data_IF_980408724355
#
_entry.id   IF_980408724355
#
_cell.length_a   1.000
_cell.length_b   1.000
_cell.length_c   1.000
_cell.angle_alpha   90.00
_cell.angle_beta   90.00
_cell.angle_gamma   90.00
#
_symmetry.space_group_name_H-M   'P 1'
#
loop_
_entity.id
_entity.type
_entity.pdbx_description
1 polymer ?
#
# COMPACT_ATOMS: atom_id res chain seq x y z
N UNK A 1 -9.02 0.61 18.24
CA UNK A 1 -8.93 2.04 17.25
C UNK A 1 -8.23 2.74 18.73
N UNK A 2 -6.90 3.55 17.88
CA UNK A 2 -5.96 3.97 17.97
C UNK A 2 -6.30 4.98 18.84
N UNK A 3 -5.54 5.14 19.90
CA UNK A 3 -6.59 6.66 21.42
C UNK A 3 -5.68 8.28 20.41
N UNK A 4 -5.08 8.01 19.35
CA UNK A 4 -4.21 9.05 18.77
C UNK A 4 -5.24 9.78 17.83
N UNK A 5 -6.40 8.76 17.05
CA UNK A 5 -7.65 9.59 16.20
C UNK A 5 -8.21 10.92 16.77
N UNK A 6 -8.70 10.81 17.91
CA UNK A 6 -9.55 11.46 18.54
C UNK A 6 -8.52 13.20 19.17
N UNK A 7 -7.46 12.93 19.45
CA UNK A 7 -6.16 14.00 19.57
C UNK A 7 -5.64 14.81 17.96
N UNK A 8 -5.75 14.33 17.16
CA UNK A 8 -5.75 14.65 15.80
C UNK A 8 -6.62 14.99 15.31
N UNK A 9 -8.41 14.85 15.94
CA UNK A 9 -9.44 15.59 15.60
C UNK A 9 -9.57 16.56 15.94
N UNK A 10 -8.76 16.57 17.12
CA UNK A 10 -9.07 18.19 17.73
C UNK A 10 -8.10 19.14 17.12
N UNK A 11 -6.64 18.39 16.99
CA UNK A 11 -5.66 19.56 16.51
C UNK A 11 -5.80 20.32 15.35
N UNK A 12 -7.01 19.69 14.75
CA UNK A 12 -8.00 20.12 13.33
C UNK A 12 -8.88 20.71 13.74
N UNK A 13 -9.48 20.96 14.49
CA UNK A 13 -10.78 21.51 14.89
C UNK A 13 -11.96 20.44 14.46
N UNK A 14 -11.75 19.23 14.24
CA UNK A 14 -13.09 18.45 13.50
C UNK A 14 -13.87 17.60 14.81
N UNK A 15 -15.21 18.00 14.74
CA UNK A 15 -16.14 17.30 15.41
C UNK A 15 -16.25 15.88 15.10
N UNK A 16 -16.85 15.57 14.09
CA UNK A 16 -16.38 14.30 13.64
C UNK A 16 -15.62 14.21 12.27
N UNK A 17 -15.78 12.52 11.87
CA UNK A 17 -15.35 12.48 10.52
C UNK A 17 -16.27 11.21 10.00
N UNK A 18 -16.72 11.77 8.85
CA UNK A 18 -17.90 10.74 7.75
C UNK A 18 -16.65 9.82 6.60
N UNK A 19 -16.69 8.33 6.92
CA UNK A 19 -16.58 7.73 6.15
C UNK A 19 -17.49 6.93 5.14
N UNK A 20 -17.33 7.34 3.60
CA UNK A 20 -18.39 6.41 3.25
C UNK A 20 -18.04 5.36 2.19
N UNK A 21 -19.11 4.38 1.56
CA UNK A 21 -18.37 3.37 0.63
C UNK A 21 -18.22 2.20 1.14
N UNK A 22 -18.00 0.68 0.13
CA UNK A 22 -17.96 -0.07 0.56
C UNK A 22 -17.20 -0.21 1.52
N UNK A 23 -17.11 -1.75 2.62
CA UNK A 23 -15.95 -1.55 3.38
C UNK A 23 -14.58 -2.48 3.05
N UNK A 24 -14.74 -2.74 2.11
CA UNK A 24 -14.03 -3.66 1.05
C UNK A 24 -12.86 -3.17 0.23
N UNK A 25 -11.96 -2.91 0.04
CA UNK A 25 -10.52 -1.91 -0.30
C UNK A 25 -11.07 -0.48 -0.15
N UNK A 26 -11.17 -0.29 0.88
CA UNK A 26 -11.62 1.29 1.31
C UNK A 26 -10.73 1.13 3.08
N UNK A 27 -9.41 1.68 2.74
CA UNK A 27 -8.52 1.63 4.20
C UNK A 27 -9.18 2.62 5.51
N UNK A 28 -9.96 3.68 5.07
CA UNK A 28 -10.77 4.49 5.99
C UNK A 28 -11.64 3.53 6.73
N UNK A 29 -12.22 2.50 6.07
CA UNK A 29 -13.57 1.88 6.61
C UNK A 29 -12.89 0.81 7.48
N UNK A 30 -11.70 -0.25 6.56
CA UNK A 30 -11.14 -0.78 7.20
C UNK A 30 -10.23 -0.80 8.57
N UNK A 31 -9.74 0.57 8.54
CA UNK A 31 -8.82 0.72 9.74
C UNK A 31 -9.95 0.74 11.16
N UNK A 32 -11.08 1.46 10.70
CA UNK A 32 -12.06 1.49 12.17
C UNK A 32 -12.74 0.14 12.27
N UNK A 33 -13.21 -0.62 11.11
CA UNK A 33 -13.94 -1.39 11.42
C UNK A 33 -13.00 -2.91 11.64
N UNK A 34 -12.38 -2.87 11.00
CA UNK A 34 -11.24 -4.40 11.29
C UNK A 34 -11.35 -4.68 9.93
N UNK A 35 -12.04 -4.92 8.70
CA UNK A 35 -12.36 -5.36 7.93
C UNK A 35 -14.12 -5.98 8.20
N UNK A 36 -14.88 -5.38 7.20
CA UNK A 36 -16.19 -6.47 7.34
C UNK A 36 -16.31 -6.00 6.06
N UNK A 37 -17.58 -7.67 5.74
CA UNK A 37 -18.00 -7.59 4.09
C UNK A 37 -19.10 -6.86 4.38
N UNK A 38 -18.97 -5.42 3.65
CA UNK A 38 -20.32 -4.09 3.41
C UNK A 38 -20.34 -3.85 2.16
N UNK A 39 -20.92 -3.83 1.34
CA UNK A 39 -21.32 -3.80 0.23
C UNK A 39 -21.39 -2.14 0.00
N UNK A 40 -22.26 -1.46 0.64
CA UNK A 40 -22.49 -0.22 1.00
C UNK A 40 -22.13 0.14 2.30
N UNK A 41 -21.46 1.32 3.36
CA UNK A 41 -22.15 1.62 4.42
C UNK A 41 -21.36 3.38 4.53
N UNK A 42 -22.03 3.81 5.76
CA UNK A 42 -21.39 5.40 6.28
C UNK A 42 -20.74 4.76 7.93
N UNK A 43 -19.86 4.98 8.46
CA UNK A 43 -19.22 5.09 9.22
C UNK A 43 -18.93 7.05 9.72
N UNK A 44 -19.66 7.12 10.65
CA UNK A 44 -19.48 8.33 11.60
C UNK A 44 -18.80 7.92 13.10
N UNK A 45 -17.58 8.88 13.26
CA UNK A 45 -16.86 8.87 14.53
C UNK A 45 -17.26 10.05 14.69
N UNK A 46 -17.77 10.58 16.29
CA UNK A 46 -17.56 11.80 16.66
C UNK A 46 -16.14 11.99 17.42
N UNK A 47 -15.84 12.93 17.84
CA UNK A 47 -15.05 13.26 18.78
C UNK A 47 -14.92 12.87 19.71
N UNK A 48 -14.46 12.19 20.99
CA UNK A 48 -14.46 11.26 22.27
C UNK A 48 -15.31 10.45 21.61
N UNK A 49 -16.04 10.20 21.12
CA UNK A 49 -17.24 9.01 20.76
C UNK A 49 -16.71 7.64 20.75
N UNK A 50 -17.40 6.56 20.45
CA UNK A 50 -17.57 5.00 19.81
C UNK A 50 -17.66 5.81 17.94
N UNK A 51 -16.94 4.79 17.15
CA UNK A 51 -17.59 5.12 15.50
C UNK A 51 -19.09 4.68 15.59
N UNK A 52 -20.06 5.11 15.10
CA UNK A 52 -21.52 4.09 14.59
C UNK A 52 -21.33 4.03 13.33
N UNK A 53 -21.59 2.63 12.93
CA UNK A 53 -21.47 2.15 11.72
C UNK A 53 -22.59 2.11 11.32
N UNK A 54 -23.53 2.67 9.76
CA UNK A 54 -24.60 2.75 9.62
C UNK A 54 -24.48 1.88 8.33
N UNK A 55 -25.13 0.64 8.26
CA UNK A 55 -25.56 -0.76 7.40
C UNK A 55 -27.05 -1.07 6.95
N UNK A 56 -26.77 -1.58 5.82
CA UNK A 56 -28.15 -2.17 4.74
C UNK A 56 -28.41 -2.71 5.52
N UNK A 57 -29.77 -3.23 5.85
CA UNK A 57 -30.75 -4.46 6.59
C UNK A 57 -30.03 -5.57 6.32
N UNK A 58 -30.05 -6.26 5.00
CA UNK A 58 -29.31 -7.34 4.61
C UNK A 58 -27.61 -7.58 5.12
N UNK A 59 -27.07 -6.31 6.04
CA UNK A 59 -25.83 -7.08 6.16
C UNK A 59 -25.66 -6.65 7.39
N UNK A 60 -26.93 -7.24 8.40
CA UNK A 60 -26.97 -6.97 9.63
C UNK A 60 -26.06 -7.50 11.02
N UNK A 61 -25.53 -8.87 9.83
CA UNK A 61 -25.01 -9.64 10.93
C UNK A 61 -23.51 -9.10 10.66
N UNK A 62 -23.06 -9.03 9.65
CA UNK A 62 -21.70 -8.38 8.88
C UNK A 62 -21.21 -7.24 9.78
N UNK A 63 -22.33 -6.59 9.72
CA UNK A 63 -22.24 -4.77 10.76
C UNK A 63 -21.80 -5.17 12.28
N UNK A 64 -22.68 -6.23 13.01
CA UNK A 64 -22.58 -6.36 14.26
C UNK A 64 -21.34 -7.15 14.29
N UNK A 65 -20.49 -8.11 13.49
CA UNK A 65 -19.09 -8.55 13.14
C UNK A 65 -18.10 -8.00 13.69
N UNK A 66 -18.22 -6.26 13.41
CA UNK A 66 -17.57 -5.48 13.70
C UNK A 66 -17.12 -5.11 15.12
N UNK A 67 -18.40 -5.19 16.11
CA UNK A 67 -18.17 -4.89 17.04
C UNK A 67 -18.40 -3.25 17.44
N UNK A 68 -18.75 -2.97 16.61
CA UNK A 68 -18.96 -1.14 16.61
C UNK A 68 -20.70 -1.42 17.24
N UNK A 69 -20.47 -0.48 17.46
CA UNK A 69 -22.60 -0.03 17.45
C UNK A 69 -22.72 0.42 16.00
N UNK A 70 -24.09 -0.12 15.75
CA UNK A 70 -24.90 0.03 14.67
C UNK A 70 -25.95 0.60 14.58
N UNK A 71 -26.21 0.96 13.19
CA UNK A 71 -27.56 1.93 13.27
C UNK A 71 -27.80 0.89 11.68
N UNK A 72 -28.96 0.79 11.30
CA UNK A 72 -30.18 0.54 9.99
C UNK A 72 -30.04 1.57 9.34
N UNK A 73 -29.54 1.94 8.38
CA UNK A 73 -29.63 2.88 7.44
C UNK A 73 -31.36 3.16 6.78
N UNK A 74 -32.15 1.96 7.39
CA UNK A 74 -33.51 1.55 6.22
C UNK A 74 -34.68 2.59 7.50
N UNK A 75 -33.95 2.69 8.50
CA UNK A 75 -34.68 3.76 10.02
C UNK A 75 -34.96 5.39 9.58
N UNK A 76 -33.96 5.54 8.55
CA UNK A 76 -33.96 7.09 7.58
C UNK A 76 -35.01 7.12 6.74
N UNK A 77 -36.32 6.14 6.22
CA UNK A 77 -37.08 5.74 5.68
C UNK A 77 -36.73 6.65 3.96
N UNK A 78 -35.71 6.15 3.43
CA UNK A 78 -35.07 6.50 2.02
C UNK A 78 -36.71 6.83 0.96
N UNK A 79 -37.44 5.92 0.97
CA UNK A 79 -38.58 5.90 -0.16
C UNK A 79 -39.32 7.12 0.42
N UNK A 80 -39.64 7.29 1.69
CA UNK A 80 -40.54 8.27 1.83
C UNK A 80 -39.95 9.57 1.26
N UNK A 81 -38.53 9.76 1.64
CA UNK A 81 -37.29 10.91 1.13
C UNK A 81 -37.36 10.87 -0.52
N UNK A 82 -37.51 9.78 -1.25
CA UNK A 82 -37.67 10.23 -2.16
C UNK A 82 -39.18 10.64 -2.84
N UNK A 83 -39.95 10.00 -2.50
CA UNK A 83 -41.48 10.31 -3.01
C UNK A 83 -41.17 12.37 -2.50
N UNK A 84 -40.82 12.35 -1.40
CA UNK A 84 -40.55 14.08 -0.82
C UNK A 84 -40.10 15.13 -2.20
N UNK A 85 -39.24 14.50 -2.65
CA UNK A 85 -38.21 14.84 -3.67
C UNK A 85 -38.69 14.54 -4.96
N UNK A 86 -40.04 14.27 -5.08
CA UNK A 86 -40.44 13.86 -6.36
C UNK A 86 -39.33 13.00 -7.45
N UNK A 87 -38.63 12.13 -6.94
CA UNK A 87 -37.74 11.42 -7.30
C UNK A 87 -36.84 11.46 -7.74
N UNK A 88 -36.31 12.84 -7.35
CA UNK A 88 -34.77 13.08 -7.41
C UNK A 88 -33.99 12.28 -5.98
N UNK A 89 -33.17 11.36 -6.77
CA UNK A 89 -31.92 10.52 -5.82
C UNK A 89 -31.16 11.59 -5.13
N UNK A 90 -30.65 12.39 -5.85
CA UNK A 90 -29.66 13.58 -5.01
C UNK A 90 -30.60 14.72 -3.68
N UNK A 91 -31.55 14.76 -4.26
CA UNK A 91 -32.10 15.42 -3.13
C UNK A 91 -32.34 14.62 -1.53
N UNK A 92 -33.35 13.46 -2.20
CA UNK A 92 -33.29 12.16 -1.14
C UNK A 92 -32.11 12.25 -0.39
N UNK A 93 -31.13 11.54 -1.16
CA UNK A 93 -29.67 11.10 0.17
C UNK A 93 -29.04 12.06 0.19
N UNK A 94 -29.37 13.95 0.11
CA UNK A 94 -28.97 15.03 1.23
C UNK A 94 -29.66 14.65 1.70
N UNK A 95 -31.38 14.66 1.85
CA UNK A 95 -32.60 14.53 2.83
C UNK A 95 -32.21 13.30 4.00
N UNK A 96 -31.33 12.26 3.76
CA UNK A 96 -31.18 11.29 4.53
C UNK A 96 -30.15 11.67 5.02
N UNK A 97 -28.57 12.02 5.00
CA UNK A 97 -27.75 12.33 5.21
C UNK A 97 -28.15 13.81 6.22
N UNK A 98 -28.64 14.60 6.42
CA UNK A 98 -29.82 15.73 6.95
C UNK A 98 -29.84 15.19 8.26
N UNK A 99 -31.11 14.43 8.11
CA UNK A 99 -31.40 13.22 9.10
C UNK A 99 -30.34 12.89 9.84
N UNK A 100 -29.47 11.97 9.55
CA UNK A 100 -28.57 10.83 10.14
C UNK A 100 -27.85 12.42 11.33
N UNK A 101 -27.44 13.39 10.51
CA UNK A 101 -26.15 14.33 11.49
C UNK A 101 -27.23 15.34 12.56
N UNK A 102 -28.63 15.51 11.99
CA UNK A 102 -29.62 16.36 12.95
C UNK A 102 -29.82 15.12 14.47
N UNK A 103 -30.07 13.96 13.73
CA UNK A 103 -29.87 12.60 15.12
C UNK A 103 -28.90 12.43 15.70
N UNK A 104 -27.59 12.81 15.26
CA UNK A 104 -26.15 13.16 15.86
C UNK A 104 -25.92 13.78 16.55
N UNK A 105 -26.66 15.09 16.08
CA UNK A 105 -26.27 16.29 16.90
C UNK A 105 -25.33 17.26 16.06
N UNK A 106 -24.76 16.73 14.36
CA UNK A 106 -23.92 17.08 13.80
C UNK A 106 -24.36 18.17 13.09
N UNK A 107 -25.56 18.78 13.05
CA UNK A 107 -26.01 19.35 11.52
C UNK A 107 -25.63 20.94 11.90
N UNK A 108 -24.32 21.48 12.29
CA UNK A 108 -23.43 22.30 13.13
C UNK A 108 -22.00 22.31 13.09
N UNK A 109 -21.90 20.60 13.02
CA UNK A 109 -20.25 20.40 12.93
C UNK A 109 -19.28 20.17 11.84
N UNK A 110 -18.41 20.65 12.26
CA UNK A 110 -16.86 20.71 11.11
C UNK A 110 -16.83 18.66 11.00
N UNK A 111 -16.99 18.71 9.84
CA UNK A 111 -16.66 17.02 9.01
C UNK A 111 -15.97 16.78 8.46
N UNK A 112 -14.73 16.24 8.30
CA UNK A 112 -13.59 15.63 7.65
C UNK A 112 -14.51 14.24 6.97
N UNK A 113 -14.21 14.60 5.08
CA UNK A 113 -15.07 13.05 4.72
C UNK A 113 -14.15 12.39 4.20
N UNK A 114 -13.93 11.06 4.38
CA UNK A 114 -13.29 10.16 3.68
C UNK A 114 -14.27 8.65 3.17
N UNK A 115 -13.44 8.05 2.76
CA UNK A 115 -13.87 6.94 1.87
C UNK A 115 -13.69 6.42 0.68
N UNK A 116 -14.50 5.20 -0.09
CA UNK A 116 -14.36 5.19 -1.13
C UNK A 116 -15.31 5.60 -2.01
N UNK A 117 -16.00 6.95 -2.79
CA UNK A 117 -17.09 7.16 -3.67
C UNK A 117 -16.36 7.57 -4.86
N UNK A 118 -17.27 7.64 -5.97
CA UNK A 118 -17.50 8.15 -7.11
C UNK A 118 -17.50 10.29 -6.82
N UNK A 119 -16.18 10.75 -7.78
CA UNK A 119 -15.66 11.74 -7.41
C UNK A 119 -17.05 12.75 -7.44
N UNK A 120 -18.08 12.64 -8.83
CA UNK A 120 -18.70 13.75 -8.85
C UNK A 120 -20.51 13.15 -8.10
N UNK A 121 -20.51 11.81 -7.76
CA UNK A 121 -21.39 11.42 -6.42
C UNK A 121 -21.01 12.56 -4.89
N UNK A 122 -19.49 12.37 -4.58
CA UNK A 122 -18.91 12.93 -3.43
C UNK A 122 -19.26 14.34 -3.38
N UNK A 123 -19.34 15.08 -5.09
CA UNK A 123 -19.20 16.40 -4.59
C UNK A 123 -21.02 16.82 -5.02
N UNK A 124 -21.61 16.24 -5.61
CA UNK A 124 -23.12 16.23 -5.33
C UNK A 124 -23.66 16.72 -4.13
N UNK A 125 -23.18 15.33 -3.63
CA UNK A 125 -24.11 14.69 -2.10
C UNK A 125 -23.59 16.04 -0.39
N UNK A 126 -21.79 16.06 -0.70
CA UNK A 126 -22.03 16.87 0.15
C UNK A 126 -21.74 18.52 -0.26
N UNK A 127 -21.73 19.02 -1.23
CA UNK A 127 -22.34 20.67 -1.91
C UNK A 127 -23.21 20.55 -1.39
N UNK A 128 -24.67 19.49 -1.72
CA UNK A 128 -25.99 19.79 -1.54
C UNK A 128 -26.26 20.18 0.15
N UNK A 129 -25.57 19.06 0.84
CA UNK A 129 -25.80 19.06 2.43
C UNK A 129 -25.22 20.27 2.87
N UNK A 130 -24.42 20.82 2.44
CA UNK A 130 -23.83 22.52 2.97
C UNK A 130 -25.05 23.39 2.86
N UNK A 131 -25.56 23.17 1.72
CA UNK A 131 -26.49 23.92 0.77
C UNK A 131 -27.81 23.99 2.06
N UNK A 132 -27.99 22.57 2.23
CA UNK A 132 -29.25 22.59 3.42
C UNK A 132 -29.06 22.42 4.97
N UNK A 133 -27.66 22.74 4.91
CA UNK A 133 -27.43 22.78 6.49
C UNK A 133 -26.14 23.73 6.63
N UNK A 134 -26.29 25.37 6.37
CA UNK A 134 -25.61 25.93 6.20
C UNK A 134 -24.47 26.51 7.10
N UNK A 135 -24.78 26.20 8.76
CA UNK A 135 -24.20 25.77 9.75
C UNK A 135 -23.02 24.81 9.89
N UNK A 136 -22.91 23.78 8.86
CA UNK A 136 -22.09 22.67 8.61
C UNK A 136 -21.30 22.81 7.85
N UNK A 137 -19.74 22.47 8.41
CA UNK A 137 -18.79 22.52 7.76
C UNK A 137 -17.95 21.25 7.01
N UNK A 138 -18.12 21.45 6.03
CA UNK A 138 -17.41 19.69 5.00
C UNK A 138 -15.78 20.12 4.58
N UNK A 139 -15.06 19.17 4.99
CA UNK A 139 -13.74 18.98 4.95
C UNK A 139 -13.25 18.13 3.82
N UNK A 140 -12.66 18.04 2.98
CA UNK A 140 -11.81 16.95 2.44
C UNK A 140 -10.29 17.01 2.96
N UNK A 141 -9.68 16.02 2.76
CA UNK A 141 -7.74 16.23 3.13
C UNK A 141 -7.27 15.50 2.33
N UNK A 142 -6.21 16.27 2.51
CA UNK A 142 -5.26 15.52 1.07
C UNK A 142 -4.31 14.19 1.47
N UNK A 143 -3.05 14.91 1.36
CA UNK A 143 -1.37 13.84 1.63
C UNK A 143 -1.39 13.80 2.84
N UNK A 144 -1.73 14.91 4.31
CA UNK A 144 -1.85 15.04 5.48
C UNK A 144 -3.09 15.08 5.65
N UNK A 145 -3.68 13.56 6.01
CA UNK A 145 -5.04 13.65 6.47
C UNK A 145 -4.87 12.85 7.92
N UNK A 146 -5.57 12.81 8.45
CA UNK A 146 -5.58 13.01 10.30
C UNK A 146 -5.67 11.10 10.17
N UNK A 147 -6.39 10.33 9.22
CA UNK A 147 -6.30 8.56 8.95
C UNK A 147 -5.04 8.45 8.65
N UNK A 148 -4.26 9.14 7.25
CA UNK A 148 -3.10 8.81 7.36
C UNK A 148 -1.90 9.01 8.66
N UNK A 149 -1.95 9.98 9.26
CA UNK A 149 -1.04 10.18 10.41
C UNK A 149 -1.42 8.90 11.23
N UNK A 150 -3.09 8.87 11.60
CA UNK A 150 -3.49 7.89 12.62
C UNK A 150 -3.05 6.42 12.16
N UNK A 151 -2.72 6.05 10.92
CA UNK A 151 -2.55 4.37 10.19
C UNK A 151 -0.81 4.59 10.27
N UNK A 152 0.08 5.93 10.05
CA UNK A 152 1.63 5.99 10.33
C UNK A 152 2.38 4.38 11.40
N UNK A 153 1.37 4.39 12.23
CA UNK A 153 1.93 3.50 13.52
C UNK A 153 0.63 2.58 13.56
N UNK A 154 1.14 1.44 13.85
CA UNK A 154 0.86 0.09 13.77
C UNK A 154 0.79 -0.47 15.19
N UNK A 155 -0.66 -0.94 15.95
CA UNK A 155 -0.85 -1.35 17.45
C UNK A 155 -0.10 -3.00 16.65
N UNK A 156 0.10 -3.75 18.06
CA UNK A 156 0.49 -5.17 17.88
C UNK A 156 -0.64 -5.66 16.41
N UNK A 157 -1.88 -6.58 16.93
CA UNK A 157 -2.64 -7.03 16.13
C UNK A 157 -2.30 -6.53 14.15
N UNK A 158 -2.22 -5.16 14.32
CA UNK A 158 -2.00 -4.67 12.71
C UNK A 158 -0.87 -5.53 12.22
N UNK A 159 0.63 -5.22 13.09
CA UNK A 159 1.66 -5.59 13.13
C UNK A 159 1.61 -7.48 12.57
N UNK A 160 0.74 -7.92 13.29
CA UNK A 160 0.70 -9.62 13.15
C UNK A 160 -0.17 -10.10 12.03
N UNK A 161 -0.93 -9.36 11.42
CA UNK A 161 -1.46 -8.95 10.06
C UNK A 161 -0.51 -8.88 9.04
N UNK A 162 0.39 -7.69 9.10
CA UNK A 162 1.25 -7.30 8.44
C UNK A 162 2.22 -8.35 8.40
N UNK A 163 2.94 -9.16 9.28
CA UNK A 163 3.95 -10.40 8.83
C UNK A 163 2.98 -11.31 8.55
N UNK A 164 2.09 -11.64 8.90
CA UNK A 164 1.31 -12.98 8.05
C UNK A 164 1.30 -12.46 6.24
N UNK A 165 0.76 -11.73 5.95
CA UNK A 165 1.17 -11.25 4.80
C UNK A 165 2.63 -11.44 4.05
N UNK A 166 3.28 -10.95 4.46
CA UNK A 166 5.04 -11.01 4.59
C UNK A 166 5.31 -12.63 4.36
N UNK A 167 4.77 -13.34 5.27
CA UNK A 167 4.97 -15.00 5.46
C UNK A 167 4.30 -15.32 3.80
N UNK A 168 2.99 -15.02 3.68
CA UNK A 168 2.80 -15.44 2.25
C UNK A 168 3.22 -14.91 1.31
N UNK A 169 3.61 -13.63 1.51
CA UNK A 169 4.72 -12.74 0.02
C UNK A 169 5.36 -13.69 0.12
N UNK A 170 6.49 -13.91 0.96
CA UNK A 170 7.95 -14.60 1.26
C UNK A 170 7.90 -15.95 0.22
N UNK A 171 6.55 -17.08 0.82
CA UNK A 171 6.28 -18.25 0.02
C UNK A 171 5.79 -18.50 -1.24
N UNK A 172 5.23 -17.56 -1.80
CA UNK A 172 4.80 -17.49 -3.08
C UNK A 172 5.99 -16.62 -3.64
N UNK A 173 7.35 -16.03 -3.13
CA UNK A 173 8.28 -15.52 -4.04
C UNK A 173 9.43 -16.97 -3.86
N UNK A 174 8.80 -17.87 -2.98
CA UNK A 174 9.50 -18.72 -3.03
C UNK A 174 9.31 -19.88 -4.27
N UNK A 175 7.58 -20.03 -4.26
CA UNK A 175 7.38 -20.57 -5.19
C UNK A 175 7.57 -20.55 -7.32
N UNK A 176 7.86 -18.95 -6.39
CA UNK A 176 8.07 -18.20 -8.28
C UNK A 176 10.01 -18.95 -8.83
N UNK A 177 10.12 -18.73 -7.24
CA UNK A 177 12.16 -19.41 -7.65
C UNK A 177 12.26 -20.77 -7.90
N UNK A 178 10.99 -21.61 -7.07
CA UNK A 178 11.47 -22.89 -7.44
C UNK A 178 10.73 -23.34 -9.02
N UNK A 179 9.52 -22.39 -8.91
CA UNK A 179 9.26 -22.74 -10.64
C UNK A 179 9.87 -22.40 -11.97
N UNK A 180 10.48 -21.49 -11.91
CA UNK A 180 12.15 -21.13 -12.78
C UNK A 180 13.05 -21.92 -12.71
N UNK A 181 13.65 -22.15 -11.37
CA UNK A 181 14.67 -23.20 -11.59
C UNK A 181 14.16 -24.62 -11.87
N UNK A 182 13.30 -25.40 -12.24
CA UNK A 182 12.54 -26.41 -12.22
C UNK A 182 12.52 -26.18 -13.97
N UNK A 183 12.66 -25.48 -14.52
CA UNK A 183 12.59 -25.35 -15.90
C UNK A 183 13.85 -25.67 -16.73
N UNK A 184 14.00 -25.71 -17.99
CA UNK A 184 15.16 -26.00 -18.98
C UNK A 184 15.31 -24.88 -19.57
N UNK A 185 16.50 -24.75 -19.64
CA UNK A 185 17.49 -24.13 -20.38
C UNK A 185 17.78 -24.44 -22.04
N UNK A 186 17.37 -23.71 -22.70
CA UNK A 186 18.18 -24.41 -23.86
C UNK A 186 18.33 -23.33 -25.04
N UNK A 187 19.41 -22.76 -25.39
CA UNK A 187 20.42 -21.62 -26.27
C UNK A 187 19.93 -20.70 -25.42
N UNK A 188 19.93 -20.59 -23.87
CA UNK A 188 20.31 -19.16 -23.19
C UNK A 188 18.50 -18.86 -22.92
N UNK A 189 17.50 -19.37 -23.31
CA UNK A 189 15.87 -19.45 -23.43
C UNK A 189 15.37 -20.15 -21.96
N UNK A 190 14.55 -20.33 -21.36
CA UNK A 190 13.65 -21.06 -20.44
C UNK A 190 12.81 -21.33 -21.10
N UNK A 191 12.65 -22.73 -20.81
CA UNK A 191 11.71 -23.45 -21.51
C UNK A 191 10.07 -24.10 -20.62
N UNK A 192 9.18 -24.04 -20.73
CA UNK A 192 8.13 -25.42 -19.85
C UNK A 192 8.28 -26.33 -20.89
N UNK A 193 7.64 -27.38 -19.92
CA UNK A 193 7.50 -28.64 -20.07
C UNK A 193 7.00 -29.29 -21.69
N UNK A 194 6.28 -28.36 -21.80
CA UNK A 194 5.33 -28.66 -22.96
C UNK A 194 6.04 -27.94 -24.06
N UNK A 195 7.47 -27.52 -24.26
CA UNK A 195 8.55 -26.94 -25.27
C UNK A 195 8.02 -25.56 -25.86
N UNK A 196 6.93 -25.20 -24.91
CA UNK A 196 6.94 -23.23 -24.77
C UNK A 196 8.02 -22.67 -23.90
N UNK A 197 8.80 -21.82 -24.56
CA UNK A 197 9.30 -20.51 -23.64
C UNK A 197 8.67 -20.14 -22.19
N UNK A 198 8.98 -19.72 -21.54
CA UNK A 198 8.49 -19.12 -20.33
C UNK A 198 8.48 -17.56 -20.82
N UNK A 199 7.11 -17.03 -20.18
CA UNK A 199 6.92 -15.76 -20.59
C UNK A 199 6.36 -15.14 -19.08
N UNK A 200 6.62 -13.78 -18.81
CA UNK A 200 6.12 -12.83 -17.65
C UNK A 200 4.75 -13.49 -17.75
N UNK A 201 4.14 -13.13 -18.87
CA UNK A 201 2.83 -13.43 -18.05
C UNK A 201 1.65 -15.26 -17.33
N UNK A 202 3.09 -16.11 -17.75
CA UNK A 202 3.27 -17.20 -17.01
C UNK A 202 3.63 -17.46 -15.73
N UNK A 203 4.40 -16.57 -15.13
CA UNK A 203 5.02 -16.12 -13.69
C UNK A 203 3.84 -15.64 -13.10
N UNK A 204 3.73 -14.44 -13.77
CA UNK A 204 2.27 -13.55 -13.08
C UNK A 204 1.05 -13.89 -12.66
N UNK A 205 0.51 -14.77 -13.65
CA UNK A 205 -0.48 -15.90 -13.32
C UNK A 205 0.05 -17.11 -12.36
N UNK A 206 0.78 -17.59 -12.39
CA UNK A 206 1.13 -18.34 -11.41
C UNK A 206 1.03 -17.58 -9.91
N UNK A 207 1.86 -16.95 -9.63
CA UNK A 207 1.64 -15.57 -8.69
C UNK A 207 0.30 -15.45 -8.00
N UNK A 208 -0.37 -15.06 -9.01
CA UNK A 208 -1.76 -14.50 -8.78
C UNK A 208 -2.70 -15.54 -8.38
N UNK A 209 -2.68 -17.17 -8.53
CA UNK A 209 -3.30 -18.40 -8.22
C UNK A 209 -2.64 -18.33 -6.88
N UNK A 210 -1.21 -18.25 -6.64
CA UNK A 210 -0.77 -18.85 -5.12
C UNK A 210 -1.16 -17.81 -4.41
N UNK A 211 -1.20 -16.63 -4.70
CA UNK A 211 -2.03 -15.76 -3.68
C UNK A 211 -3.14 -15.70 -3.37
N UNK A 212 -4.05 -15.86 -4.10
CA UNK A 212 -5.56 -16.23 -4.00
C UNK A 212 -6.03 -17.52 -3.18
N UNK A 213 -5.18 -18.55 -3.61
CA UNK A 213 -5.10 -20.32 -2.55
C UNK A 213 -4.56 -19.71 -1.39
N UNK A 214 -4.16 -18.40 -0.81
CA UNK A 214 -3.62 -18.07 0.55
C UNK A 214 -4.62 -16.70 1.08
N UNK A 215 -5.17 -16.86 0.03
CA UNK A 215 -6.52 -15.55 0.68
C UNK A 215 -6.18 -14.17 0.46
N UNK A 216 -4.80 -14.14 -0.46
CA UNK A 216 -4.30 -12.51 -0.59
C UNK A 216 -5.03 -12.41 -1.71
N UNK A 217 -4.81 -11.23 -1.81
CA UNK A 217 -4.95 -10.43 -3.29
C UNK A 217 -3.92 -9.78 -3.92
N UNK A 218 -3.55 -8.92 -5.05
CA UNK A 218 -2.91 -8.60 -6.05
C UNK A 218 -3.26 -7.51 -6.38
N UNK A 219 -4.21 -6.46 -6.17
CA UNK A 219 -5.28 -5.52 -6.96
C UNK A 219 -4.13 -4.44 -7.90
N UNK A 220 -3.15 -3.81 -7.06
CA UNK A 220 -1.94 -3.51 -8.58
C UNK A 220 -1.09 -4.01 -9.40
N UNK A 221 -1.48 -5.19 -8.84
CA UNK A 221 -0.42 -6.33 -9.85
C UNK A 221 0.77 -6.41 -8.94
N UNK A 222 2.37 -6.94 -10.00
CA UNK A 222 3.41 -7.39 -9.58
C UNK A 222 4.14 -6.65 -10.78
N UNK A 223 4.81 -6.40 -10.46
CA UNK A 223 6.58 -5.85 -11.48
C UNK A 223 7.39 -6.93 -11.26
N UNK A 224 7.25 -7.57 -12.62
CA UNK A 224 8.14 -8.75 -13.22
C UNK A 224 8.51 -8.45 -14.25
N UNK A 225 9.86 -7.78 -14.42
CA UNK A 225 10.30 -6.66 -15.29
C UNK A 225 11.51 -7.58 -16.19
N UNK A 226 12.22 -7.38 -17.10
CA UNK A 226 13.31 -8.20 -17.51
C UNK A 226 13.76 -6.49 -18.49
N UNK A 227 15.36 -7.04 -18.84
CA UNK A 227 16.07 -6.49 -19.77
C UNK A 227 15.93 -5.01 -19.15
N UNK A 228 15.46 -4.49 -20.63
CA UNK A 228 15.35 -2.81 -20.68
C UNK A 228 14.24 -2.47 -19.43
N UNK A 229 13.31 -3.38 -19.75
CA UNK A 229 12.23 -2.64 -18.63
C UNK A 229 12.43 -3.05 -17.29
N UNK A 230 13.66 -3.68 -16.79
CA UNK A 230 14.07 -4.07 -15.74
C UNK A 230 14.79 -2.63 -15.01
N UNK A 231 15.52 -1.94 -15.72
CA UNK A 231 15.85 -0.81 -15.55
C UNK A 231 15.27 0.70 -15.50
N UNK A 232 13.90 0.12 -15.76
CA UNK A 232 12.54 1.49 -15.30
C UNK A 232 12.00 1.14 -14.25
N UNK A 233 12.23 1.67 -13.41
CA UNK A 233 11.80 1.58 -11.13
C UNK A 233 10.18 0.49 -11.95
N UNK A 234 9.37 1.75 -12.58
CA UNK A 234 7.78 1.05 -12.56
C UNK A 234 7.24 0.35 -13.37
N UNK A 235 8.17 -0.35 -14.20
CA UNK A 235 7.59 -1.00 -15.58
C UNK A 235 7.26 -2.39 -15.22
N UNK A 236 6.33 -2.70 -15.32
CA UNK A 236 5.82 -4.07 -14.69
C UNK A 236 6.23 -5.17 -15.77
N UNK A 237 7.10 -4.43 -16.85
CA UNK A 237 7.39 -5.56 -17.64
C UNK A 237 6.16 -6.47 -18.41
N UNK A 238 6.81 -6.72 -19.96
CA UNK A 238 5.74 -7.36 -21.18
C UNK A 238 5.41 -8.26 -20.83
N UNK A 239 4.30 -8.62 -21.20
CA UNK A 239 3.73 -10.18 -20.83
C UNK A 239 4.28 -11.06 -21.98
N UNK A 240 4.13 -10.84 -22.64
CA UNK A 240 4.91 -11.51 -24.15
C UNK A 240 6.68 -11.75 -24.14
N UNK A 241 7.25 -11.42 -23.52
CA UNK A 241 8.44 -11.37 -23.25
C UNK A 241 8.88 -12.59 -22.75
N UNK A 242 9.86 -13.22 -23.26
CA UNK A 242 10.53 -14.80 -22.66
C UNK A 242 11.21 -14.67 -21.69
N UNK A 243 11.50 -15.30 -20.92
CA UNK A 243 12.91 -15.16 -19.48
C UNK A 243 14.37 -16.10 -20.28
N UNK A 244 14.77 -15.45 -20.29
CA UNK A 244 16.34 -15.50 -20.71
C UNK A 244 17.92 -15.95 -19.07
N UNK A 245 18.74 -16.57 -19.56
CA UNK A 245 19.70 -16.78 -18.42
C UNK A 245 20.38 -15.14 -18.77
N UNK A 246 21.28 -15.18 -17.53
CA UNK A 246 21.66 -13.93 -17.59
C UNK A 246 21.51 -12.23 -17.68
N UNK A 247 20.13 -12.39 -17.85
CA UNK A 247 19.39 -10.97 -17.75
C UNK A 247 18.61 -10.51 -16.34
N UNK A 248 18.86 -9.78 -15.74
CA UNK A 248 18.26 -9.23 -14.67
C UNK A 248 16.67 -9.13 -14.66
N UNK A 249 16.15 -9.72 -13.56
CA UNK A 249 14.74 -10.25 -13.50
C UNK A 249 14.19 -9.21 -12.02
N UNK A 250 13.96 -7.73 -12.28
CA UNK A 250 13.29 -7.24 -10.95
C UNK A 250 12.00 -7.87 -10.78
N UNK A 251 11.69 -8.67 -9.49
CA UNK A 251 10.56 -8.77 -8.92
C UNK A 251 10.33 -8.23 -7.37
N UNK A 252 9.07 -7.98 -8.03
CA UNK A 252 8.72 -6.61 -6.79
C UNK A 252 6.98 -6.91 -6.53
N UNK A 253 6.67 -7.11 -5.59
CA UNK A 253 5.40 -7.42 -5.53
C UNK A 253 4.53 -7.65 -3.75
N UNK A 254 3.42 -6.47 -4.02
CA UNK A 254 2.87 -6.17 -2.82
C UNK A 254 1.37 -6.11 -2.88
N UNK A 255 1.26 -7.61 -2.27
CA UNK A 255 0.14 -8.23 -2.06
C UNK A 255 -0.57 -8.04 -1.07
N UNK A 256 -1.84 -7.92 -1.07
CA UNK A 256 -2.84 -7.85 0.20
C UNK A 256 -3.88 -8.48 0.83
N UNK A 257 -4.40 -8.47 1.82
CA UNK A 257 -5.43 -9.40 2.26
C UNK A 257 -6.86 -9.57 1.23
N UNK A 258 -7.11 -10.59 1.16
CA UNK A 258 -8.23 -10.49 0.20
C UNK A 258 -9.35 -9.26 1.11
N UNK A 259 -9.86 -8.43 -0.02
CA UNK A 259 -11.15 -7.68 0.57
C UNK A 259 -10.07 -6.19 0.63
N UNK A 260 -9.09 -6.39 0.29
CA UNK A 260 -8.20 -5.27 0.70
C UNK A 260 -7.82 -4.53 2.06
N UNK A 261 -7.44 -5.27 2.50
CA UNK A 261 -7.13 -5.27 4.25
C UNK A 261 -5.61 -4.75 4.45
N UNK A 262 -4.21 -5.59 5.10
CA UNK A 262 -2.63 -4.69 4.94
C UNK A 262 -2.21 -5.85 4.30
N UNK A 263 -1.37 -4.28 3.21
CA UNK A 263 -0.02 -5.03 2.38
C UNK A 263 0.90 -5.19 2.89
N UNK A 264 1.87 -5.92 1.91
CA UNK A 264 3.46 -6.69 2.25
C UNK A 264 3.77 -5.84 1.41
N UNK A 265 5.24 -5.39 1.32
CA UNK A 265 5.54 -4.88 0.29
C UNK A 265 7.29 -5.31 -0.15
N UNK A 266 7.81 -6.26 -1.46
CA UNK A 266 8.95 -6.68 -1.36
C UNK A 266 9.45 -6.61 -2.54
N UNK A 267 10.88 -6.57 -2.78
CA UNK A 267 11.24 -6.47 -4.06
C UNK A 267 12.35 -7.44 -3.84
N UNK A 268 13.04 -8.75 -4.58
CA UNK A 268 14.24 -9.63 -5.45
C UNK A 268 14.70 -8.96 -6.58
N UNK A 269 15.97 -8.71 -6.59
CA UNK A 269 16.41 -9.03 -8.07
C UNK A 269 17.37 -10.19 -8.51
N UNK A 270 16.94 -11.29 -9.64
CA UNK A 270 17.21 -12.41 -10.01
C UNK A 270 18.23 -12.47 -11.20
N UNK A 271 18.88 -13.08 -11.46
CA UNK A 271 19.35 -13.92 -12.98
C UNK A 271 19.28 -14.92 -12.82
N UNK A 272 18.80 -15.94 -14.26
CA UNK A 272 18.66 -16.98 -14.34
C UNK A 272 19.97 -17.52 -14.35
N UNK A 273 20.61 -18.96 -14.11
CA UNK A 273 21.77 -19.15 -14.09
C UNK A 273 23.26 -18.97 -13.93
N UNK A 274 23.43 -17.90 -14.06
CA UNK A 274 24.78 -16.64 -14.11
C UNK A 274 24.46 -14.95 -14.11
N UNK A 275 24.72 -14.58 -13.72
CA UNK A 275 24.69 -13.17 -13.65
C UNK A 275 25.82 -12.12 -14.23
N UNK A 276 25.90 -11.62 -15.20
CA UNK A 276 26.92 -11.05 -15.72
C UNK A 276 27.48 -10.09 -15.05
N UNK A 277 29.16 -9.65 -15.21
CA UNK A 277 30.39 -8.79 -14.12
C UNK A 277 29.31 -7.69 -14.18
N UNK A 278 28.89 -7.43 -15.00
CA UNK A 278 28.24 -5.61 -15.08
C UNK A 278 26.99 -5.73 -13.87
N UNK A 279 26.18 -6.70 -14.10
CA UNK A 279 25.32 -7.04 -13.08
C UNK A 279 25.76 -6.98 -11.30
N UNK A 280 26.52 -8.39 -11.83
CA UNK A 280 27.86 -8.49 -10.52
C UNK A 280 28.00 -7.08 -9.29
N UNK A 281 28.20 -6.16 -10.24
CA UNK A 281 28.76 -5.39 -9.61
C UNK A 281 27.96 -4.37 -9.91
N UNK A 282 26.59 -3.60 -9.97
CA UNK A 282 25.56 -3.08 -10.03
C UNK A 282 24.82 -3.69 -8.56
N UNK A 283 24.56 -5.07 -8.93
CA UNK A 283 23.78 -5.57 -7.55
C UNK A 283 24.76 -5.51 -5.99
N UNK A 284 26.21 -5.27 -6.14
CA UNK A 284 26.85 -5.40 -4.95
C UNK A 284 26.74 -4.20 -4.30
N UNK A 285 27.12 -3.01 -5.05
CA UNK A 285 26.47 -1.66 -4.86
C UNK A 285 25.55 -1.53 -3.94
N UNK A 286 24.16 -1.68 -4.95
CA UNK A 286 22.82 -1.68 -4.09
C UNK A 286 23.09 -2.71 -3.05
N UNK A 287 23.61 -4.29 -2.86
CA UNK A 287 23.26 -4.92 -1.55
C UNK A 287 24.52 -4.24 -0.35
N UNK A 288 25.58 -3.40 -0.43
CA UNK A 288 26.53 -2.72 0.18
C UNK A 288 25.40 -1.89 0.80
N UNK A 289 24.62 -0.73 0.21
CA UNK A 289 24.00 -0.01 0.49
C UNK A 289 22.99 -0.19 1.12
N UNK A 290 21.79 -1.33 0.72
CA UNK A 290 21.25 -1.87 1.71
C UNK A 290 21.44 -1.94 3.11
N UNK A 291 22.58 -2.53 3.24
CA UNK A 291 23.05 -3.12 4.11
C UNK A 291 23.25 -2.11 5.12
N UNK A 292 24.18 -1.72 4.73
CA UNK A 292 24.66 -0.19 5.73
C UNK A 292 23.31 0.93 5.89
N UNK A 293 22.42 1.10 5.34
CA UNK A 293 21.16 1.84 5.57
C UNK A 293 20.56 0.79 6.66
N UNK A 294 20.03 -0.19 6.77
CA UNK A 294 19.55 -1.28 7.15
C UNK A 294 20.56 -1.21 8.83
N UNK A 295 21.38 -0.76 8.86
CA UNK A 295 22.61 -1.18 10.12
C UNK A 295 22.75 0.23 10.52
N UNK A 296 22.13 1.23 9.94
CA UNK A 296 22.48 2.89 10.50
C UNK A 296 20.88 3.24 10.51
N UNK A 297 19.63 2.51 10.90
CA UNK A 297 18.65 2.31 11.10
C UNK A 297 18.24 2.84 12.71
N UNK A 298 17.33 3.98 13.14
CA UNK A 298 17.78 4.69 14.44
C UNK A 298 16.18 5.30 15.08
N UNK A 299 15.89 4.78 16.34
CA UNK A 299 14.50 4.82 16.23
C UNK A 299 14.68 6.44 16.35
N UNK A 300 12.90 7.53 15.96
CA UNK A 300 12.96 8.71 15.67
C UNK A 300 13.81 9.58 15.48
N UNK A 301 14.62 8.55 13.59
CA UNK A 301 15.16 9.44 13.04
C UNK A 301 14.19 9.71 11.84
N UNK A 302 14.46 11.25 11.33
CA UNK A 302 13.94 11.72 10.15
C UNK A 302 14.10 10.75 9.01
N UNK A 303 12.82 10.05 8.15
CA UNK A 303 13.02 9.37 6.72
C UNK A 303 13.79 9.83 5.72
N UNK A 304 13.95 11.05 6.19
CA UNK A 304 14.55 11.97 4.89
C UNK A 304 16.28 12.06 4.82
N UNK A 305 16.61 11.42 6.65
CA UNK A 305 18.30 11.43 6.45
C UNK A 305 18.66 10.21 6.01
N UNK A 306 17.87 8.89 5.95
CA UNK A 306 18.27 7.99 5.32
C UNK A 306 17.80 7.74 3.64
N UNK A 307 17.33 9.21 2.72
CA UNK A 307 17.34 8.95 1.87
C UNK A 307 18.34 9.86 1.36
N UNK A 308 18.84 10.68 1.94
CA UNK A 308 20.18 12.00 1.85
C UNK A 308 21.31 10.77 2.39
N UNK A 309 21.25 10.03 2.64
CA UNK A 309 22.58 9.18 2.86
C UNK A 309 22.63 7.64 2.19
N UNK A 310 21.84 7.40 1.62
CA UNK A 310 21.92 6.38 0.44
C UNK A 310 22.06 7.09 -0.65
N UNK A 311 21.41 8.47 -1.08
CA UNK A 311 22.43 9.43 -2.39
C UNK A 311 23.84 9.13 -1.85
N UNK A 312 24.44 9.62 -1.22
CA UNK A 312 25.77 9.98 -0.60
C UNK A 312 26.25 8.53 -0.84
N UNK A 313 25.72 7.24 -0.61
CA UNK A 313 26.67 6.07 -0.46
C UNK A 313 26.58 5.47 -1.89
N UNK A 314 25.43 6.06 -2.91
CA UNK A 314 25.40 5.87 -4.51
C UNK A 314 26.48 6.69 -5.32
N UNK A 315 26.67 7.83 -5.00
CA UNK A 315 27.72 9.29 -5.36
C UNK A 315 28.59 8.91 -4.94
N UNK A 316 29.21 7.89 -3.88
CA UNK A 316 30.32 7.77 -3.50
C UNK A 316 30.73 6.18 -4.58
N UNK A 317 30.25 5.58 -5.15
CA UNK A 317 30.52 4.66 -5.50
C UNK A 317 30.34 4.99 -6.85
N UNK A 318 29.98 5.99 -7.58
CA UNK A 318 29.74 6.65 -8.92
C UNK A 318 29.17 6.74 -9.63
N UNK A 319 27.38 6.32 -8.97
CA UNK A 319 26.14 6.34 -9.16
C UNK A 319 25.75 7.60 -9.54
N UNK A 320 24.65 8.37 -10.38
CA UNK A 320 23.94 9.46 -10.00
C UNK A 320 23.14 8.88 -9.61
N UNK A 321 22.45 10.35 -8.86
CA UNK A 321 21.19 10.16 -7.79
C UNK A 321 20.38 11.65 -8.22
N UNK A 322 19.03 11.22 -7.70
CA UNK A 322 17.80 12.07 -7.48
C UNK A 322 18.20 13.36 -6.85
N UNK A 323 19.52 13.58 -6.03
CA UNK A 323 19.93 14.03 -4.74
C UNK A 323 20.96 15.20 -5.54
N UNK A 324 21.72 14.61 -6.66
CA UNK A 324 22.39 15.67 -7.59
C UNK A 324 22.00 16.05 -8.77
N UNK A 325 20.80 15.18 -9.23
CA UNK A 325 20.24 15.31 -10.42
C UNK A 325 19.07 14.97 -10.24
N UNK A 326 17.85 16.11 -10.09
CA UNK A 326 16.40 15.51 -9.85
C UNK A 326 15.70 15.07 -10.91
N UNK A 327 16.45 14.86 -11.98
CA UNK A 327 15.72 14.54 -13.12
C UNK A 327 16.24 13.38 -13.86
N UNK A 328 17.38 12.72 -13.18
CA UNK A 328 18.20 11.80 -13.37
C UNK A 328 16.95 10.57 -13.74
N UNK A 329 17.34 9.86 -14.62
CA UNK A 329 16.45 8.75 -15.15
C UNK A 329 17.59 7.66 -15.01
N UNK A 330 18.73 7.55 -14.92
CA UNK A 330 19.56 6.60 -14.44
C UNK A 330 20.02 6.32 -13.25
N UNK A 331 20.48 5.34 -12.78
CA UNK A 331 21.21 5.48 -11.25
C UNK A 331 20.31 5.59 -10.22
N UNK A 332 20.09 6.09 -8.99
CA UNK A 332 19.29 5.88 -8.01
C UNK A 332 18.45 7.29 -8.17
N UNK A 333 17.25 6.37 -8.50
CA UNK A 333 15.95 7.73 -9.22
C UNK A 333 14.71 7.95 -8.47
N UNK A 334 14.66 6.77 -7.16
CA UNK A 334 13.61 7.17 -6.65
C UNK A 334 13.90 7.44 -4.84
N UNK A 335 12.42 7.37 -4.16
CA UNK A 335 12.47 7.29 -2.65
C UNK A 335 13.31 5.68 -1.80
N UNK A 336 14.16 6.24 -1.26
CA UNK A 336 14.60 4.95 0.01
C UNK A 336 13.60 4.14 0.52
N UNK A 337 12.39 4.59 0.62
CA UNK A 337 11.02 3.50 0.56
C UNK A 337 9.85 4.45 1.48
N UNK A 338 8.98 3.81 2.34
CA UNK A 338 7.67 4.60 2.40
C UNK A 338 7.07 3.46 3.39
N UNK A 339 5.75 4.19 4.57
CA UNK A 339 5.31 3.34 5.23
C UNK A 339 4.07 2.07 4.29
N UNK A 340 4.19 1.35 5.42
CA UNK A 340 3.30 -0.03 4.60
C UNK A 340 2.12 0.00 5.75
N UNK A 341 0.74 -0.45 4.81
CA UNK A 341 -0.23 -0.52 6.04
C UNK A 341 -1.54 -1.36 4.97
N UNK A 342 -2.22 -0.31 5.57
CA UNK A 342 -3.58 -0.20 4.55
C UNK A 342 -3.54 0.15 3.13
N UNK A 343 -2.41 0.89 2.61
CA UNK A 343 -2.16 1.30 1.62
C UNK A 343 -0.50 0.95 1.46
N UNK A 344 -0.18 0.71 0.15
CA UNK A 344 0.91 0.46 -0.45
C UNK A 344 2.57 1.45 -0.06
N UNK A 345 1.20 2.44 -0.38
CA UNK A 345 2.39 3.50 0.27
C UNK A 345 1.52 4.44 1.02
N UNK A 346 1.99 4.67 2.25
CA UNK A 346 1.95 5.77 3.03
C UNK A 346 2.45 6.50 4.51
N UNK A 347 2.23 6.86 5.00
CA UNK A 347 3.46 7.64 5.78
C UNK A 347 4.20 6.70 6.53
N UNK A 348 5.08 6.58 7.64
CA UNK A 348 6.37 7.99 7.06
C UNK A 348 7.15 7.40 5.47
N UNK A 349 7.51 8.82 5.01
CA UNK A 349 8.00 9.11 4.11
C UNK A 349 9.17 8.58 4.30
N UNK A 350 9.85 7.95 3.15
CA UNK A 350 11.80 7.75 3.31
C UNK A 350 12.24 8.19 1.79
N UNK A 351 12.08 9.69 1.69
CA UNK A 351 12.03 10.55 0.01
C UNK A 351 12.06 11.80 -0.03
N UNK A 352 12.21 12.50 -0.92
CA UNK A 352 12.49 14.08 -1.24
C UNK A 352 11.83 14.91 -0.91
N UNK A 353 10.43 14.42 -0.72
CA UNK A 353 9.42 15.08 -0.20
C UNK A 353 9.10 14.90 0.97
N UNK A 354 9.71 14.22 1.97
CA UNK A 354 9.74 13.78 3.74
C UNK A 354 10.04 15.15 4.04
N UNK A 355 8.88 14.96 5.13
CA UNK A 355 8.76 16.06 6.17
C UNK A 355 9.68 15.55 7.19
N UNK A 356 9.93 16.89 8.35
CA UNK A 356 10.68 16.45 9.36
C UNK A 356 9.36 15.11 10.68
N UNK A 357 8.10 15.37 10.41
CA UNK A 357 6.66 14.84 11.28
C UNK A 357 7.19 13.19 10.33
N UNK A 358 8.00 12.72 9.12
CA UNK A 358 8.10 11.31 8.47
C UNK A 358 9.19 10.53 9.49
N UNK A 359 8.87 10.32 10.64
CA UNK A 359 9.88 9.29 11.73
C UNK A 359 9.81 8.16 11.78
N UNK A 360 10.65 7.26 12.03
CA UNK A 360 10.95 5.92 12.03
C UNK A 360 10.28 5.82 13.74
N UNK A 361 9.11 6.09 13.98
CA UNK A 361 8.05 6.35 15.31
C UNK A 361 8.37 4.49 15.59
N UNK A 362 8.22 4.45 16.82
CA UNK A 362 7.92 3.72 17.50
C UNK A 362 6.31 2.49 16.95
N UNK A 363 6.23 1.78 15.94
CA UNK A 363 5.12 1.06 15.75
C UNK A 363 5.49 1.56 14.14
N UNK A 364 5.65 2.28 13.38
CA UNK A 364 6.36 2.49 11.97
C UNK A 364 6.56 1.15 11.14
N UNK A 365 5.82 0.99 10.27
CA UNK A 365 6.05 -0.13 9.77
C UNK A 365 6.70 0.22 8.03
N UNK A 366 7.89 0.57 7.76
CA UNK A 366 8.60 1.15 6.41
C UNK A 366 9.09 -0.23 5.79
N UNK A 367 8.92 0.37 3.92
CA UNK A 367 9.93 -0.49 3.28
C UNK A 367 11.32 -0.05 3.63
N UNK A 368 12.51 -0.56 3.20
CA UNK A 368 13.96 0.06 2.56
C UNK A 368 14.57 -1.00 1.43
N UNK A 369 14.52 0.44 0.30
CA UNK A 369 14.39 -0.22 -0.80
C UNK A 369 15.40 -0.04 -1.85
N UNK A 370 16.39 0.23 -1.46
CA UNK A 370 17.58 0.94 -2.71
C UNK A 370 17.23 0.30 -3.96
N UNK A 371 17.94 0.96 -4.94
CA UNK A 371 17.75 -0.14 -6.06
C UNK A 371 18.67 1.04 -7.28
N UNK A 372 19.29 0.53 -8.43
CA UNK A 372 20.20 1.30 -9.04
C UNK A 372 19.70 0.90 -10.92
N UNK A 373 19.16 1.93 -11.36
CA UNK A 373 18.68 1.24 -13.06
C UNK A 373 19.30 1.82 -13.73
N UNK A 374 19.65 1.07 -15.23
CA UNK A 374 20.34 1.58 -16.51
C UNK A 374 19.25 0.75 -18.09
N UNK A 375 18.19 1.37 -17.82
CA UNK A 375 17.42 0.98 -18.71
C UNK A 375 18.12 0.79 -20.46
N UNK A 376 19.15 1.67 -20.75
CA UNK A 376 20.10 1.75 -22.20
C UNK A 376 20.88 0.29 -22.00
N UNK A 377 21.42 -0.56 -20.55
CA UNK A 377 22.09 -1.40 -20.04
C UNK A 377 20.88 -2.82 -20.06
N UNK A 378 19.89 -2.73 -20.37
CA UNK A 378 19.01 -3.50 -19.63
C UNK A 378 19.10 -3.96 -17.99
N UNK A 379 19.50 -3.11 -17.55
CA UNK A 379 19.95 -3.57 -15.95
C UNK A 379 18.76 -2.74 -15.01
N UNK A 380 17.89 -3.31 -14.23
CA UNK A 380 17.30 -3.05 -12.71
C UNK A 380 18.09 -3.88 -11.45
N UNK A 381 18.51 -2.76 -10.57
CA UNK A 381 18.52 -3.65 -9.67
C UNK A 381 18.14 -3.30 -8.33
N UNK A 382 16.76 -3.70 -7.55
CA UNK A 382 16.36 -3.13 -6.25
C UNK A 382 16.57 -4.62 -5.32
N UNK A 383 16.51 -4.25 -4.03
CA UNK A 383 16.68 -5.46 -3.31
C UNK A 383 15.91 -4.36 -1.96
N UNK A 384 14.58 -5.19 -1.57
CA UNK A 384 13.79 -4.93 -0.45
C UNK A 384 13.24 -5.53 0.54
N UNK A 385 13.20 -4.88 1.97
CA UNK A 385 12.15 -5.97 3.05
C UNK A 385 11.20 -4.57 3.82
N UNK A 386 10.11 -5.12 4.07
CA UNK A 386 9.77 -4.45 4.81
C UNK A 386 10.05 -4.86 6.88
N UNK A 387 10.10 -3.49 7.12
CA UNK A 387 11.15 -3.43 8.70
C UNK A 387 9.87 -3.03 9.27
N UNK A 388 10.14 -3.59 10.66
CA UNK A 388 9.16 -2.79 11.67
C UNK A 388 9.82 -2.13 13.00
N UNK A 389 9.61 -0.67 12.94
CA UNK A 389 10.31 -0.26 14.30
C UNK A 389 9.62 -0.82 15.43
N UNK A 390 10.10 -1.01 15.81
CA UNK A 390 9.92 -1.70 17.25
C UNK A 390 9.88 -0.51 18.58
N UNK A 391 9.22 -0.90 19.11
CA UNK A 391 8.96 -0.15 20.70
C UNK A 391 10.21 0.08 21.40
N UNK A 392 10.90 -1.07 21.29
CA UNK A 392 12.40 -1.26 22.25
C UNK A 392 13.56 -0.41 20.92
N UNK A 393 13.54 0.17 20.16
CA UNK A 393 14.53 0.75 19.20
C UNK A 393 14.84 -0.73 17.86
N UNK A 394 14.50 -1.90 18.28
CA UNK A 394 14.91 -2.94 17.13
C UNK A 394 13.95 -2.21 16.15
N UNK A 395 15.06 -2.97 14.85
CA UNK A 395 14.30 -2.68 13.37
C UNK A 395 14.56 -4.73 13.11
N UNK A 396 13.10 -4.85 12.93
CA UNK A 396 12.93 -6.27 12.36
C UNK A 396 12.04 -6.06 11.32
N UNK A 397 12.76 -7.15 10.11
CA UNK A 397 12.55 -7.58 9.29
C UNK A 397 11.31 -8.61 9.21
N UNK A 398 9.79 -8.13 9.04
CA UNK A 398 9.03 -8.90 9.27
C UNK A 398 8.60 -10.20 8.56
N UNK A 399 9.10 -10.46 7.60
CA UNK A 399 9.58 -11.33 6.77
C UNK A 399 10.43 -11.14 6.03
N UNK A 400 12.04 -12.88 6.19
CA UNK A 400 12.82 -12.79 5.81
C UNK A 400 12.93 -14.00 4.40
N UNK A 401 13.70 -13.50 3.35
CA UNK A 401 14.02 -13.89 2.46
C UNK A 401 15.47 -13.97 1.84
N UNK A 402 16.43 -14.82 1.31
CA UNK A 402 17.10 -14.78 0.89
C UNK A 402 17.54 -13.72 -0.19
N UNK A 403 18.79 -13.00 0.14
CA UNK A 403 19.73 -12.08 -1.00
C UNK A 403 19.89 -12.67 -2.20
N UNK A 404 20.37 -13.91 -2.98
CA UNK A 404 20.89 -14.26 -3.36
C UNK A 404 20.69 -13.64 -5.38
N UNK A 405 21.34 -13.52 -5.99
CA UNK A 405 21.31 -12.82 -7.02
C UNK A 405 21.11 -14.47 -8.07
N UNK A 406 21.72 -15.22 -8.32
CA UNK A 406 21.64 -16.10 -9.03
C UNK A 406 21.08 -17.22 -8.88
N UNK A 407 19.55 -17.64 -9.81
CA UNK A 407 18.52 -18.59 -9.59
C UNK A 407 19.30 -19.56 -10.38
N UNK A 408 19.99 -21.36 -9.47
CA UNK A 408 20.41 -21.82 -10.40
C UNK A 408 19.24 -22.73 -11.61
N UNK A 409 19.62 -22.77 -13.09
CA UNK A 409 18.51 -23.52 -13.91
C UNK A 409 19.10 -24.39 -14.44
N UNK A 410 18.55 -25.98 -14.28
CA UNK A 410 19.66 -26.79 -15.35
C UNK A 410 19.30 -26.44 -16.70
N UNK A 411 20.74 -27.00 -17.03
CA UNK A 411 20.93 -27.26 -18.57
C UNK A 411 20.29 -28.02 -19.27
#
# INVERSE_FOLDING_TARGET
>A
MKSDLDQLMQSKGLDAILITGPAQHNPAMVYLTGGAHLTSGDLIKKQGEKPILFHNPMEREEAANTGLQTKNIADYKYQELLQQSEGNHLRATVLRYQRILEDLGLDKAHIAIYGKIDAGSAYAIFSGLESVLPDLKITGELTDSILLQAMATKNVDEIERIRKMGQITTQVVGNVADYLTSQKAQGGVLFKSNEEPVKIKDVKSQINLWLAERGAENPEGTIFAIGHDAGVPHNSGNPEDVLKLGETIVFDIFPCEAGGGYYYDFTRTWCLGYAPERVQRIYRDVYDVYQQIMGELKLNTPGREYQDRACELFEGKGHPTVKSNPQTETGYVHGLGHGVGLHVHERPWLGRNSTEEDLLAPGAVVTIEPGLYYPDHGIGVRLEDTVWVRPDGEMEILAKYPLDLVLPVKG
#
